data_IF_836173309090
#
_entry.id   IF_836173309090
#
_cell.length_a   1.000
_cell.length_b   1.000
_cell.length_c   1.000
_cell.angle_alpha   90.00
_cell.angle_beta   90.00
_cell.angle_gamma   90.00
#
_symmetry.space_group_name_H-M   'P 1'
#
loop_
_entity.id
_entity.type
_entity.pdbx_description
1 polymer ?
#
# COMPACT_ATOMS: atom_id res chain seq x y z
N UNK A 1 11.83 -1.74 2.29
CA UNK A 1 12.04 -2.86 3.43
C UNK A 1 13.60 -3.06 3.11
N UNK A 2 14.87 -3.01 4.38
CA UNK A 2 15.96 -2.89 4.11
C UNK A 2 16.36 -4.31 4.20
N UNK A 3 17.63 -4.82 3.93
CA UNK A 3 17.87 -6.20 3.02
C UNK A 3 18.23 -6.81 4.25
N UNK A 4 18.63 -6.53 5.98
CA UNK A 4 18.57 -7.03 7.10
C UNK A 4 17.46 -7.70 7.47
N UNK A 5 16.24 -6.93 7.46
CA UNK A 5 14.73 -7.43 7.85
C UNK A 5 14.28 -7.97 6.62
N UNK A 6 14.71 -8.42 5.28
CA UNK A 6 14.27 -9.01 4.10
C UNK A 6 15.17 -11.02 5.06
N UNK A 7 16.25 -10.98 5.16
CA UNK A 7 16.99 -12.02 5.52
C UNK A 7 16.25 -12.90 6.84
N UNK A 8 15.77 -11.92 7.57
CA UNK A 8 15.16 -12.22 8.78
C UNK A 8 13.96 -13.31 8.64
N UNK A 9 12.46 -12.68 7.16
CA UNK A 9 12.18 -12.62 6.98
C UNK A 9 11.94 -14.15 6.30
N UNK A 10 13.30 -14.57 5.58
CA UNK A 10 13.57 -15.80 4.81
C UNK A 10 13.24 -17.26 5.64
N UNK A 11 13.42 -16.71 6.75
CA UNK A 11 13.27 -18.55 8.28
C UNK A 11 11.59 -18.30 8.51
N UNK A 12 10.77 -17.53 8.01
CA UNK A 12 9.32 -16.92 8.96
C UNK A 12 8.70 -18.09 7.67
N UNK A 13 7.42 -18.19 8.26
CA UNK A 13 6.70 -19.39 7.11
C UNK A 13 5.00 -18.30 7.74
N UNK A 14 4.42 -18.15 5.92
CA UNK A 14 3.54 -17.67 6.07
C UNK A 14 2.11 -18.08 6.97
N UNK A 15 1.58 -17.76 7.95
CA UNK A 15 -0.03 -18.34 8.67
C UNK A 15 -0.91 -18.22 7.86
N UNK A 16 -1.09 -16.62 7.04
CA UNK A 16 -2.45 -15.84 7.17
C UNK A 16 -2.00 -14.93 6.29
N UNK A 17 -3.00 -14.66 5.40
CA UNK A 17 -3.22 -13.29 4.35
C UNK A 17 -4.61 -12.99 4.94
N UNK A 18 -4.50 -12.01 5.44
CA UNK A 18 -5.89 -10.62 5.39
C UNK A 18 -5.78 -9.97 4.16
N UNK A 19 -7.04 -9.27 3.86
CA UNK A 19 -7.50 -8.25 3.22
C UNK A 19 -7.84 -7.13 3.94
N UNK A 20 -7.07 -6.11 3.70
CA UNK A 20 -7.12 -4.51 4.73
C UNK A 20 -7.16 -3.56 3.85
N UNK A 21 -7.25 -2.57 4.74
CA UNK A 21 -7.61 -0.85 4.05
C UNK A 21 -6.14 -0.39 4.53
N UNK A 22 -5.75 0.42 3.76
CA UNK A 22 -4.43 0.89 3.83
C UNK A 22 -4.08 2.15 3.78
N UNK A 23 -3.65 3.22 3.61
CA UNK A 23 -3.20 4.85 3.42
C UNK A 23 -2.19 5.16 2.77
N UNK A 24 -1.85 5.66 1.24
CA UNK A 24 -1.18 5.56 0.44
C UNK A 24 -0.61 7.14 0.26
N UNK A 25 0.03 7.97 1.36
CA UNK A 25 0.58 9.47 1.15
C UNK A 25 2.02 9.10 -0.11
N UNK A 26 1.47 10.27 -0.96
CA UNK A 26 2.13 11.20 -1.98
C UNK A 26 2.21 12.20 -1.63
N UNK A 27 3.73 12.54 -1.97
CA UNK A 27 3.88 14.30 -2.13
C UNK A 27 4.16 14.52 -3.43
N UNK A 28 3.71 15.62 -4.06
CA UNK A 28 3.77 16.05 -5.42
C UNK A 28 4.22 17.82 -4.97
N UNK A 29 4.92 18.39 -6.10
CA UNK A 29 5.47 19.57 -6.41
C UNK A 29 4.17 20.44 -6.97
N UNK A 30 3.54 21.68 -6.58
CA UNK A 30 3.27 22.99 -7.63
C UNK A 30 4.14 23.18 -8.74
N UNK A 31 3.46 22.68 -9.97
CA UNK A 31 4.42 23.32 -11.06
C UNK A 31 3.92 24.92 -10.96
N UNK A 32 4.65 26.21 -11.53
CA UNK A 32 3.92 27.09 -11.94
C UNK A 32 3.23 27.04 -12.95
N UNK A 33 2.57 27.61 -12.43
CA UNK A 33 0.36 27.79 -12.68
C UNK A 33 -0.47 26.59 -12.46
N UNK A 34 -0.30 26.02 -11.65
CA UNK A 34 -1.46 25.26 -10.85
C UNK A 34 -1.56 23.80 -11.41
N UNK A 35 -0.68 23.39 -11.91
CA UNK A 35 -0.73 22.30 -12.36
C UNK A 35 -0.13 21.05 -12.51
N UNK A 36 -0.27 20.15 -11.47
CA UNK A 36 0.05 19.23 -10.42
C UNK A 36 0.96 18.76 -11.79
N UNK A 37 2.41 18.56 -11.86
CA UNK A 37 3.40 17.66 -12.78
C UNK A 37 2.90 15.93 -12.63
N UNK A 38 2.24 15.24 -13.06
CA UNK A 38 2.48 13.62 -13.21
C UNK A 38 4.47 13.48 -12.96
N UNK A 39 5.10 13.81 -13.53
CA UNK A 39 6.53 13.21 -13.46
C UNK A 39 7.30 13.92 -12.07
N UNK A 40 6.22 14.22 -11.23
CA UNK A 40 7.38 14.27 -9.96
C UNK A 40 6.73 13.85 -9.05
N UNK A 41 6.33 12.53 -9.03
CA UNK A 41 6.24 11.70 -8.00
C UNK A 41 7.49 11.73 -6.87
N UNK A 42 7.01 12.57 -5.71
CA UNK A 42 7.94 12.91 -4.59
C UNK A 42 8.09 11.27 -3.59
N UNK A 43 8.65 11.42 -2.45
CA UNK A 43 7.99 10.45 -1.82
C UNK A 43 6.72 9.76 -0.96
N UNK A 44 6.75 8.65 -0.85
CA UNK A 44 5.12 7.82 -0.77
C UNK A 44 5.69 6.85 0.19
N UNK A 45 4.92 7.22 1.01
CA UNK A 45 4.34 6.35 2.54
C UNK A 45 2.99 5.23 2.57
N UNK A 46 3.04 4.45 3.22
CA UNK A 46 2.18 3.44 3.75
C UNK A 46 1.87 3.38 4.88
N UNK A 47 0.78 3.52 5.62
CA UNK A 47 0.65 3.85 6.62
C UNK A 47 -0.99 3.03 7.13
N UNK A 48 -1.16 2.42 8.41
CA UNK A 48 -2.53 1.99 8.38
C UNK A 48 -3.44 2.38 8.91
N UNK A 49 -3.45 4.30 8.83
CA UNK A 49 -4.63 5.02 9.49
C UNK A 49 -4.71 6.34 8.64
N UNK A 50 -5.35 6.76 8.47
CA UNK A 50 -5.55 8.44 7.93
C UNK A 50 -4.65 8.99 9.31
N UNK A 51 -4.81 8.76 10.15
CA UNK A 51 -4.41 10.00 11.48
C UNK A 51 -2.89 9.74 10.63
N UNK A 52 -2.02 8.60 10.85
CA UNK A 52 -0.66 8.66 10.25
C UNK A 52 0.06 9.09 9.07
N UNK A 53 -1.11 8.98 7.82
CA UNK A 53 -1.28 9.29 6.59
C UNK A 53 -0.70 10.69 6.68
N UNK A 54 -1.94 11.62 7.30
CA UNK A 54 -1.71 12.78 7.52
C UNK A 54 -0.37 13.71 8.67
N UNK A 55 -0.28 12.79 9.48
CA UNK A 55 0.99 13.34 10.35
C UNK A 55 2.32 13.31 9.29
N UNK A 56 2.22 11.78 8.98
CA UNK A 56 3.39 12.15 7.51
C UNK A 56 3.64 13.07 6.78
N UNK A 57 2.50 13.59 5.67
CA UNK A 57 2.62 14.67 4.89
C UNK A 57 2.25 16.01 5.88
N UNK A 58 2.32 16.27 6.85
CA UNK A 58 2.67 17.53 8.05
C UNK A 58 4.21 17.48 8.57
N UNK A 59 5.27 16.25 8.42
CA UNK A 59 6.53 16.09 8.59
C UNK A 59 7.36 16.44 7.06
N UNK A 60 6.71 16.17 5.93
CA UNK A 60 6.81 16.26 4.49
C UNK A 60 6.58 17.55 4.18
N UNK A 61 6.45 18.25 4.78
CA UNK A 61 5.71 19.71 4.44
C UNK A 61 6.60 20.76 4.16
N UNK A 62 6.63 21.18 3.15
CA UNK A 62 7.67 22.50 2.42
C UNK A 62 6.98 23.23 1.39
N UNK A 63 7.91 24.01 1.29
CA UNK A 63 7.19 25.92 0.22
C UNK A 63 6.77 24.87 -0.61
N UNK A 64 5.70 25.12 -1.47
CA UNK A 64 5.19 24.16 -2.73
C UNK A 64 5.19 23.10 -2.79
N UNK A 65 5.02 22.51 -1.93
CA UNK A 65 4.58 21.25 -1.67
C UNK A 65 2.74 20.85 -1.73
N UNK A 66 2.05 19.81 -2.33
CA UNK A 66 0.55 19.76 -2.34
C UNK A 66 1.05 18.09 -1.88
N UNK A 67 0.12 17.27 -1.38
CA UNK A 67 -0.14 15.83 -0.62
C UNK A 67 -1.51 15.71 -0.80
N UNK A 68 -1.50 13.86 -1.32
CA UNK A 68 -2.61 13.22 -1.93
C UNK A 68 -2.49 11.71 -1.22
N UNK A 69 -3.48 11.46 -0.23
CA UNK A 69 -3.91 10.68 0.34
C UNK A 69 -5.09 9.59 0.23
N UNK A 70 -4.29 8.25 -0.41
CA UNK A 70 -5.08 7.55 -1.30
C UNK A 70 -5.64 6.44 -0.21
N UNK A 71 -6.67 6.16 0.16
CA UNK A 71 -7.35 4.71 0.75
C UNK A 71 -7.12 3.31 -0.47
N UNK A 72 -6.65 2.34 -0.03
CA UNK A 72 -6.29 1.71 -1.20
C UNK A 72 -6.50 -0.13 -0.20
N UNK A 73 -6.78 -0.96 -1.04
CA UNK A 73 -6.90 -2.50 -0.59
C UNK A 73 -5.62 -2.69 -0.87
N UNK A 74 -4.97 -3.09 0.32
CA UNK A 74 -4.07 -4.12 0.79
C UNK A 74 -3.74 -5.62 1.40
N UNK A 75 -2.30 -5.98 1.52
CA UNK A 75 -2.58 -7.61 2.00
C UNK A 75 -2.06 -7.35 3.51
N UNK A 76 -2.72 -7.80 4.23
CA UNK A 76 -1.52 -8.03 5.52
C UNK A 76 -1.22 -10.03 5.67
N UNK A 77 -0.13 -9.71 5.24
CA UNK A 77 0.82 -10.95 6.01
C UNK A 77 1.13 -11.05 6.72
N UNK A 78 0.63 -12.36 7.49
CA UNK A 78 0.88 -12.44 8.92
C UNK A 78 2.03 -14.17 9.17
N UNK A 79 3.31 -13.87 9.85
CA UNK A 79 3.98 -15.37 10.78
C UNK A 79 3.59 -15.19 11.71
N UNK A 80 4.30 -15.97 12.88
CA UNK A 80 4.68 -15.92 14.08
C UNK A 80 4.96 -15.06 14.88
N UNK A 81 6.29 -14.21 13.87
CA UNK A 81 7.26 -13.27 14.36
C UNK A 81 7.24 -11.80 13.60
N UNK A 82 6.18 -11.74 12.85
CA UNK A 82 7.04 -10.46 11.69
C UNK A 82 5.11 -10.37 10.77
N UNK A 83 4.69 -9.34 10.68
CA UNK A 83 3.72 -8.82 10.09
C UNK A 83 4.39 -7.83 9.17
N UNK A 84 3.40 -8.19 8.22
CA UNK A 84 4.02 -7.24 6.46
C UNK A 84 2.77 -6.88 5.62
N UNK A 85 2.97 -6.03 6.00
CA UNK A 85 1.43 -5.33 4.31
C UNK A 85 2.23 -5.30 3.36
N UNK A 86 1.50 -5.08 2.48
CA UNK A 86 1.74 -5.48 0.72
C UNK A 86 0.88 -4.55 0.24
N UNK A 87 0.79 -4.02 -0.75
CA UNK A 87 0.06 -2.55 -1.79
C UNK A 87 0.55 -2.80 -2.87
N UNK A 88 -0.47 -2.87 -4.18
CA UNK A 88 -0.92 -2.54 -5.53
C UNK A 88 -1.63 -1.47 -5.44
N UNK A 89 -0.98 -0.26 -5.30
CA UNK A 89 -1.87 1.52 -5.49
C UNK A 89 -1.94 1.79 -6.54
N UNK A 90 -1.70 1.52 -8.33
CA UNK A 90 -1.33 1.64 -9.28
C UNK A 90 -2.36 1.63 -10.31
N UNK A 91 -3.09 0.57 -9.89
CA UNK A 91 -4.33 0.05 -10.45
C UNK A 91 -5.50 -0.03 -9.47
N UNK A 92 -7.08 0.36 -10.45
CA UNK A 92 -7.90 0.44 -9.86
C UNK A 92 -8.46 -0.78 -8.87
N UNK A 93 -8.03 -2.02 -9.76
CA UNK A 93 -8.07 -3.18 -8.99
C UNK A 93 -6.91 -3.88 -8.84
N UNK A 94 -5.97 -3.48 -7.46
CA UNK A 94 -5.68 -4.36 -6.50
C UNK A 94 -5.23 -5.49 -7.35
N UNK A 95 -3.96 -5.94 -7.92
CA UNK A 95 -3.50 -7.72 -7.74
C UNK A 95 -4.63 -8.40 -8.66
N UNK A 96 -4.83 -7.55 -9.69
CA UNK A 96 -5.73 -8.55 -11.06
C UNK A 96 -5.17 -8.99 -11.19
N UNK A 97 -3.88 -8.49 -11.93
CA UNK A 97 -3.43 -8.88 -12.84
C UNK A 97 -2.59 -10.16 -12.57
N UNK A 98 -2.41 -10.24 -11.37
CA UNK A 98 -1.88 -11.02 -10.45
C UNK A 98 -1.56 -12.99 -11.15
N UNK A 99 -0.92 -13.62 -11.55
CA UNK A 99 -1.29 -14.89 -12.23
C UNK A 99 -0.91 -15.73 -11.01
N UNK A 100 -2.13 -16.57 -11.21
CA UNK A 100 -2.56 -17.73 -9.99
C UNK A 100 -2.03 -18.91 -10.24
N UNK A 101 -0.94 -19.26 -11.14
CA UNK A 101 0.24 -19.93 -11.20
C UNK A 101 0.97 -20.10 -10.03
N UNK A 102 1.10 -18.96 -9.43
CA UNK A 102 2.00 -18.82 -7.88
C UNK A 102 1.21 -19.24 -7.61
N UNK A 103 -0.17 -19.37 -7.24
CA UNK A 103 -0.87 -19.25 -5.65
C UNK A 103 -0.33 -20.37 -4.44
N UNK A 104 0.86 -21.44 -5.19
CA UNK A 104 1.85 -21.95 -3.95
C UNK A 104 2.56 -21.13 -3.03
N UNK A 105 2.97 -20.10 -3.64
CA UNK A 105 4.48 -19.18 -2.61
C UNK A 105 3.35 -18.08 -2.41
N UNK A 106 2.11 -18.63 -1.76
CA UNK A 106 0.97 -17.33 -1.01
C UNK A 106 0.11 -18.33 -0.34
N UNK A 107 0.28 -19.73 0.40
CA UNK A 107 -0.14 -20.84 0.59
C UNK A 107 0.21 -20.40 2.63
N UNK A 108 -0.72 -20.88 3.12
CA UNK A 108 -0.19 -21.11 4.30
C UNK A 108 1.12 -22.53 4.60
N UNK A 109 2.05 -21.63 4.80
CA UNK A 109 3.78 -22.72 5.11
C UNK A 109 4.16 -22.44 4.23
N UNK A 110 3.91 -21.70 3.13
CA UNK A 110 5.16 -20.99 2.40
C UNK A 110 6.34 -19.94 2.82
N UNK A 111 7.26 -20.07 2.57
CA UNK A 111 8.64 -19.25 2.86
C UNK A 111 7.70 -17.38 2.43
N UNK A 112 7.72 -16.81 3.80
CA UNK A 112 7.21 -14.88 3.78
C UNK A 112 7.63 -14.35 2.50
N UNK A 113 8.84 -14.61 2.45
CA UNK A 113 10.04 -13.89 1.28
C UNK A 113 9.22 -14.79 -0.11
N UNK A 114 9.16 -15.72 -0.31
CA UNK A 114 8.23 -16.24 -1.45
C UNK A 114 7.05 -15.90 -1.77
N UNK A 115 6.41 -15.17 -0.60
CA UNK A 115 4.75 -14.86 -0.70
C UNK A 115 4.90 -13.26 -1.33
N UNK A 116 6.13 -12.69 -0.28
CA UNK A 116 6.21 -11.10 -0.72
C UNK A 116 6.95 -11.11 -2.48
N UNK A 117 7.42 -11.63 -2.77
CA UNK A 117 8.05 -12.03 -4.25
C UNK A 117 7.05 -12.09 -5.18
N UNK A 118 5.80 -13.35 -4.80
CA UNK A 118 5.38 -13.43 -5.74
C UNK A 118 3.94 -12.65 -5.81
N UNK A 119 3.98 -11.34 -4.86
CA UNK A 119 2.59 -10.22 -4.74
C UNK A 119 3.70 -9.46 -5.46
N UNK A 120 5.03 -8.93 -5.04
CA UNK A 120 5.71 -7.66 -5.04
C UNK A 120 5.57 -7.43 -6.82
N UNK A 121 6.75 -6.96 -6.94
CA UNK A 121 7.86 -6.77 -8.02
C UNK A 121 8.18 -7.90 -8.83
N UNK A 122 8.75 -8.90 -8.07
CA UNK A 122 9.97 -10.14 -8.45
C UNK A 122 8.37 -11.24 -9.28
N UNK A 123 7.18 -10.91 -9.12
CA UNK A 123 6.18 -11.76 -9.34
C UNK A 123 5.63 -12.15 -10.77
N UNK A 124 4.85 -13.07 -11.30
CA UNK A 124 4.42 -13.37 -12.26
C UNK A 124 3.24 -12.24 -12.70
N UNK A 125 2.80 -11.79 -13.69
CA UNK A 125 1.99 -10.86 -14.38
C UNK A 125 1.41 -11.50 -15.76
N UNK A 126 -0.22 -11.33 -15.49
CA UNK A 126 -0.80 -11.67 -16.76
C UNK A 126 -0.86 -10.68 -18.19
N UNK A 127 -0.69 -8.95 -17.46
CA UNK A 127 -0.55 -8.22 -18.62
C UNK A 127 0.22 -7.00 -17.99
N UNK A 128 0.86 -6.02 -18.56
CA UNK A 128 2.08 -5.71 -18.54
C UNK A 128 2.58 -5.62 -17.25
N UNK A 129 4.05 -5.92 -16.50
CA UNK A 129 4.52 -6.19 -15.45
C UNK A 129 4.18 -4.73 -14.60
N UNK A 130 3.58 -4.42 -13.69
CA UNK A 130 3.30 -3.40 -13.08
C UNK A 130 4.56 -2.52 -12.69
N UNK A 131 4.49 -1.31 -13.00
CA UNK A 131 5.85 -0.37 -12.64
C UNK A 131 6.27 -1.07 -11.17
N UNK A 132 7.98 -1.16 -11.05
CA UNK A 132 7.87 -1.00 -9.81
C UNK A 132 7.50 -0.04 -8.62
N UNK A 133 7.65 1.02 -9.00
CA UNK A 133 7.13 2.23 -7.76
C UNK A 133 5.68 1.89 -7.75
N UNK A 134 4.41 0.71 -8.02
CA UNK A 134 3.50 0.81 -7.87
C UNK A 134 3.22 -0.87 -6.66
N UNK A 135 4.33 -0.64 -6.65
CA UNK A 135 4.23 -1.73 -4.80
C UNK A 135 5.17 -0.86 -4.05
N UNK A 136 4.46 -1.59 -2.48
CA UNK A 136 5.09 -0.77 -1.24
C UNK A 136 4.66 -1.75 -0.42
N UNK A 137 5.71 -2.49 0.29
CA UNK A 137 5.53 -3.71 1.26
C UNK A 137 6.57 -2.89 2.29
N UNK A 138 6.18 -3.59 3.19
CA UNK A 138 6.43 -2.62 4.99
C UNK A 138 6.23 -3.37 5.95
N UNK A 139 7.21 -3.74 6.65
CA UNK A 139 6.97 -4.16 8.09
C UNK A 139 6.11 -3.49 9.19
N UNK A 140 5.20 -4.22 9.29
CA UNK A 140 4.74 -3.81 10.55
C UNK A 140 5.06 -4.03 11.99
N UNK A 141 4.90 -2.13 12.83
CA UNK A 141 5.30 -2.54 14.32
C UNK A 141 4.20 -3.41 14.78
N UNK A 142 4.76 -3.40 16.01
CA UNK A 142 3.61 -4.59 16.51
C UNK A 142 2.85 -3.35 17.43
N UNK A 143 2.53 -2.69 17.79
CA UNK A 143 1.96 -1.64 18.22
C UNK A 143 0.64 -1.32 16.63
N UNK A 144 1.12 -1.47 15.36
CA UNK A 144 0.06 -0.56 14.49
C UNK A 144 -0.11 -1.94 13.99
N UNK A 145 -1.73 -1.78 13.76
CA UNK A 145 -3.24 -2.49 13.50
C UNK A 145 -3.74 -2.36 12.30
N UNK A 146 -3.55 -3.05 10.91
CA UNK A 146 -4.23 -2.32 9.89
C UNK A 146 -5.57 -2.88 9.67
N UNK A 147 -6.54 -1.63 9.04
CA UNK A 147 -7.93 -1.88 9.50
C UNK A 147 -8.61 -3.44 8.34
N UNK A 148 -9.10 -4.38 8.57
CA UNK A 148 -9.59 -5.48 8.24
C UNK A 148 -10.61 -5.20 7.19
N UNK A 149 -10.41 -5.64 6.33
CA UNK A 149 -11.00 -4.87 4.77
C UNK A 149 -12.86 -5.58 5.03
N UNK A 150 -13.65 -4.85 5.13
CA UNK A 150 -15.23 -5.07 5.14
C UNK A 150 -15.57 -5.25 3.90
N UNK A 151 -16.78 -6.14 3.92
CA UNK A 151 -17.41 -6.66 2.53
C UNK A 151 -17.72 -5.75 1.56
N UNK A 152 -18.74 -4.33 1.84
CA UNK A 152 -18.83 -3.65 0.81
C UNK A 152 -17.37 -1.91 0.88
N UNK A 153 -16.58 -2.68 1.61
CA UNK A 153 -15.14 -1.43 1.65
C UNK A 153 -15.82 -0.76 0.52
N UNK A 154 -15.84 0.76 0.39
CA UNK A 154 -15.39 2.22 -0.46
C UNK A 154 -14.15 2.59 -0.01
N UNK A 155 -13.73 3.04 -0.90
CA UNK A 155 -12.11 3.68 -1.12
C UNK A 155 -12.77 5.43 -1.29
N UNK A 156 -11.62 6.23 0.12
CA UNK A 156 -11.90 7.39 -0.23
C UNK A 156 -10.30 7.70 -0.69
N UNK A 157 -9.89 9.20 -0.94
CA UNK A 157 -9.10 9.75 -1.24
C UNK A 157 -9.07 11.35 -0.28
N UNK A 158 -8.03 11.84 -0.49
CA UNK A 158 -8.03 13.55 0.31
C UNK A 158 -6.70 13.99 -0.52
N UNK A 159 -6.79 15.02 -0.90
CA UNK A 159 -6.09 16.18 -1.24
C UNK A 159 -6.42 16.99 -0.45
N UNK A 160 -4.33 17.78 0.20
CA UNK A 160 -3.91 18.65 1.05
C UNK A 160 -4.41 19.89 0.23
N UNK A 161 -4.93 21.03 1.21
CA UNK A 161 -4.86 22.63 0.92
C UNK A 161 -3.82 23.06 2.44
N UNK A 162 -3.02 24.42 1.76
CA UNK A 162 -2.55 24.68 2.64
C UNK A 162 -3.06 26.62 2.59
N UNK A 163 -2.70 26.75 3.67
CA UNK A 163 -3.14 28.18 4.47
C UNK A 163 -1.90 28.91 4.45
N UNK A 164 -0.72 28.34 4.28
CA UNK A 164 0.60 29.01 5.21
C UNK A 164 1.05 28.43 6.30
N UNK A 165 2.38 28.91 6.62
CA UNK A 165 2.67 27.94 7.22
C UNK A 165 2.83 27.58 8.70
N UNK A 166 1.95 28.32 9.28
CA UNK A 166 1.22 28.91 10.51
C UNK A 166 -0.12 28.16 10.71
N UNK A 167 -0.27 27.05 9.94
CA UNK A 167 -1.52 26.31 9.99
C UNK A 167 -0.73 25.32 9.93
N UNK A 168 -1.85 24.15 10.36
CA UNK A 168 -1.71 22.54 9.52
C UNK A 168 -2.57 22.77 8.10
N UNK A 169 -1.96 21.40 7.44
CA UNK A 169 -2.97 21.08 6.07
C UNK A 169 -4.32 21.00 6.68
N UNK A 170 -5.55 21.32 5.73
CA UNK A 170 -6.69 20.65 5.81
C UNK A 170 -7.02 19.69 4.31
N UNK A 171 -7.97 18.66 4.52
CA UNK A 171 -7.95 17.85 3.80
C UNK A 171 -9.41 18.04 2.99
N UNK A 172 -9.06 18.08 1.72
CA UNK A 172 -10.41 17.36 0.88
C UNK A 172 -10.26 15.88 0.58
N UNK A 173 -11.72 15.60 1.20
CA UNK A 173 -12.16 14.50 0.99
C UNK A 173 -12.78 14.06 -0.36
N UNK A 174 -12.90 12.63 -0.99
CA UNK A 174 -13.50 12.95 -2.37
C UNK A 174 -13.41 10.92 -2.30
N UNK A 175 -14.12 10.30 -3.46
CA UNK A 175 -14.58 8.99 -3.33
C UNK A 175 -13.19 8.32 -4.02
N UNK A 176 -12.60 7.51 -3.37
CA UNK A 176 -11.36 6.65 -4.41
C UNK A 176 -11.91 5.70 -5.43
N UNK A 177 -10.69 5.82 -6.24
CA UNK A 177 -10.72 4.95 -7.61
C UNK A 177 -10.92 3.32 -7.29
N UNK A 178 -10.27 2.91 -6.03
CA UNK A 178 -10.04 1.35 -5.88
C UNK A 178 -10.87 0.71 -5.65
N UNK A 179 -10.68 -0.86 -5.74
CA UNK A 179 -11.03 -1.80 -5.86
C UNK A 179 -10.67 -2.82 -4.67
N UNK A 180 -11.59 -3.35 -4.30
CA UNK A 180 -10.87 -4.88 -3.25
C UNK A 180 -11.15 -6.03 -3.84
N UNK A 181 -11.29 -6.34 -5.56
CA UNK A 181 -12.07 -7.35 -5.79
C UNK A 181 -10.30 -8.56 -6.14
N UNK A 182 -9.55 -7.64 -6.12
CA UNK A 182 -8.27 -8.40 -6.43
C UNK A 182 -7.28 -9.24 -5.17
N UNK A 183 -7.39 -8.30 -3.93
CA UNK A 183 -6.96 -8.46 -2.62
C UNK A 183 -7.76 -9.11 -1.99
N UNK A 184 -9.13 -9.62 -2.28
CA UNK A 184 -9.98 -10.89 -1.48
C UNK A 184 -9.88 -12.51 -2.65
N UNK A 185 -9.81 -11.95 -3.64
CA UNK A 185 -9.03 -13.27 -5.01
C UNK A 185 -7.79 -14.22 -4.10
N UNK A 186 -6.84 -13.14 -3.70
CA UNK A 186 -5.41 -13.96 -2.92
C UNK A 186 -6.10 -14.27 -1.69
N UNK A 187 -6.78 -13.79 -0.89
CA UNK A 187 -6.79 -13.95 0.40
C UNK A 187 -7.63 -15.35 0.45
N UNK A 188 -8.69 -15.43 -0.64
CA UNK A 188 -9.29 -16.58 -0.61
C UNK A 188 -8.51 -17.89 -0.93
N UNK A 189 -7.62 -17.16 -2.33
CA UNK A 189 -6.82 -18.49 -2.71
C UNK A 189 -5.82 -18.76 -1.80
N UNK A 190 -5.04 -17.89 -0.61
CA UNK A 190 -4.16 -18.35 0.50
C UNK A 190 -4.78 -19.30 1.21
N UNK A 191 -5.99 -19.67 1.32
CA UNK A 191 -6.37 -20.20 2.79
C UNK A 191 -6.96 -21.56 1.96
N UNK A 192 -7.32 -21.77 0.55
CA UNK A 192 -7.45 -23.33 0.11
C UNK A 192 -6.11 -24.04 0.16
#
# INVERSE_FOLDING_TARGET
>A
MSESSYRDLAKEHLERIVPVSLYVTTRQRNAWHGTASLHYRGPISLSCTLSEAQAVAEDWRAQGSTFSIEQVPGLHLMSEWSDVIIVEFHSDISFLAWDQSQSDQIRRGAAMTDAIDALGTPGRWRSPRPSEQSFIARLLQPEEAPIPLGSRARFMAWSSVSHGGGYALEWNAHPGRHNASGVRRISRLAQD
#
